data_IF_129179950009
#
_entry.id   IF_129179950009
#
_cell.length_a   1.000
_cell.length_b   1.000
_cell.length_c   1.000
_cell.angle_alpha   90.00
_cell.angle_beta   90.00
_cell.angle_gamma   90.00
#
_symmetry.space_group_name_H-M   'P 1'
#
loop_
_entity.id
_entity.type
_entity.pdbx_description
1 polymer ?
#
# COMPACT_ATOMS: atom_id res chain seq x y z
N UNK A 1 -15.56 -12.95 56.50
CA UNK A 1 -17.25 -13.14 55.87
C UNK A 1 -17.97 -12.31 54.69
N UNK A 2 -18.20 -12.55 53.32
CA UNK A 2 -19.03 -12.88 53.04
C UNK A 2 -19.61 -11.99 51.61
N UNK A 3 -19.24 -11.83 50.72
CA UNK A 3 -20.09 -12.69 49.66
C UNK A 3 -21.64 -11.95 49.00
N UNK A 4 -21.58 -11.38 47.87
CA UNK A 4 -22.17 -11.46 46.99
C UNK A 4 -21.90 -10.70 45.82
N UNK A 5 -21.07 -11.35 45.03
CA UNK A 5 -21.50 -11.22 43.88
C UNK A 5 -22.54 -10.73 43.07
N UNK A 6 -23.34 -10.09 41.80
CA UNK A 6 -23.82 -10.61 40.91
C UNK A 6 -22.93 -9.43 39.67
N UNK A 7 -22.25 -9.87 38.71
CA UNK A 7 -21.85 -10.17 37.41
C UNK A 7 -23.09 -9.72 36.63
N UNK A 8 -22.82 -8.23 36.11
CA UNK A 8 -23.92 -7.78 34.91
C UNK A 8 -23.02 -8.56 33.21
N UNK A 9 -23.05 -9.65 32.98
CA UNK A 9 -22.76 -10.17 32.07
C UNK A 9 -23.55 -9.77 30.66
N UNK A 10 -23.55 -8.90 29.95
CA UNK A 10 -23.98 -8.81 28.56
C UNK A 10 -22.72 -8.93 27.57
N UNK A 11 -22.78 -10.42 26.93
CA UNK A 11 -22.14 -10.23 25.91
C UNK A 11 -23.20 -10.47 24.47
N UNK A 12 -22.79 -9.53 23.61
CA UNK A 12 -23.29 -9.73 22.91
C UNK A 12 -22.22 -9.69 21.62
N UNK A 13 -22.13 -11.14 21.32
CA UNK A 13 -21.08 -11.73 20.23
C UNK A 13 -22.57 -12.19 19.50
N UNK A 14 -22.86 -11.74 18.24
CA UNK A 14 -23.52 -12.49 17.13
C UNK A 14 -22.20 -13.44 16.71
N UNK A 15 -22.76 -15.03 16.84
CA UNK A 15 -22.29 -15.76 16.35
C UNK A 15 -22.32 -15.61 14.58
N UNK A 16 -21.33 -14.95 13.91
CA UNK A 16 -21.22 -15.18 12.72
C UNK A 16 -20.37 -16.19 11.79
N UNK A 17 -20.69 -17.82 12.28
CA UNK A 17 -20.20 -18.48 12.21
C UNK A 17 -21.01 -20.28 11.60
N UNK A 18 -22.08 -20.12 11.30
CA UNK A 18 -22.89 -20.93 10.72
C UNK A 18 -23.51 -20.97 9.93
N UNK A 19 -22.94 -20.20 8.70
CA UNK A 19 -23.32 -20.29 6.97
C UNK A 19 -22.40 -20.57 6.27
N UNK A 20 -21.12 -21.61 6.24
CA UNK A 20 -20.23 -21.94 4.88
C UNK A 20 -19.95 -23.35 5.66
N UNK A 21 -20.96 -24.48 5.81
CA UNK A 21 -20.97 -25.62 5.99
C UNK A 21 -22.13 -26.76 5.73
N UNK A 22 -22.99 -26.02 4.30
CA UNK A 22 -23.74 -27.31 3.81
C UNK A 22 -23.77 -26.80 2.41
N UNK A 23 -22.82 -27.42 1.77
CA UNK A 23 -22.84 -27.88 0.02
C UNK A 23 -21.68 -28.09 -0.73
N UNK A 24 -21.25 -29.07 -0.20
CA UNK A 24 -20.08 -29.81 -0.95
C UNK A 24 -20.14 -31.89 -0.56
N UNK A 25 -21.15 -31.76 -1.11
CA UNK A 25 -20.69 -33.14 -1.24
C UNK A 25 -22.70 -33.77 -2.61
N UNK A 26 -22.36 -34.26 -3.36
CA UNK A 26 -23.57 -34.44 -4.16
C UNK A 26 -23.43 -34.61 -5.45
N UNK A 27 -23.04 -35.78 -6.50
CA UNK A 27 -22.86 -35.23 -7.83
C UNK A 27 -24.56 -35.09 -8.26
N UNK A 28 -24.35 -34.52 -9.60
CA UNK A 28 -25.48 -34.74 -10.85
C UNK A 28 -26.23 -33.51 -10.76
N UNK A 29 -26.54 -32.63 -11.47
CA UNK A 29 -27.58 -32.23 -12.79
C UNK A 29 -26.42 -31.67 -13.97
N UNK A 30 -26.68 -31.72 -14.94
CA UNK A 30 -26.22 -31.29 -15.96
C UNK A 30 -27.82 -29.86 -16.10
N UNK A 31 -26.83 -28.89 -16.27
CA UNK A 31 -27.93 -27.56 -17.19
C UNK A 31 -26.99 -26.68 -18.21
N UNK A 32 -26.69 -26.93 -19.15
CA UNK A 32 -26.08 -25.84 -20.20
C UNK A 32 -26.63 -24.99 -20.39
N UNK A 33 -25.87 -23.54 -20.25
CA UNK A 33 -26.31 -22.53 -20.44
C UNK A 33 -24.59 -22.23 -20.99
N UNK A 34 -24.99 -22.37 -22.62
CA UNK A 34 -23.63 -21.70 -23.28
C UNK A 34 -23.63 -19.91 -23.27
N UNK A 35 -23.20 -19.52 -22.53
CA UNK A 35 -23.14 -17.70 -21.81
C UNK A 35 -22.20 -17.65 -22.60
N UNK A 36 -21.98 -17.32 -24.17
CA UNK A 36 -21.31 -17.07 -25.61
C UNK A 36 -21.57 -15.02 -24.77
N UNK A 37 -20.07 -15.38 -24.40
CA UNK A 37 -18.91 -13.93 -24.10
C UNK A 37 -19.17 -13.57 -25.47
N UNK A 38 -19.64 -12.41 -25.56
CA UNK A 38 -19.25 -11.83 -27.11
C UNK A 38 -17.77 -10.87 -26.38
N UNK A 39 -16.73 -11.54 -26.70
CA UNK A 39 -15.58 -10.70 -26.52
C UNK A 39 -15.36 -9.94 -27.82
N UNK A 40 -16.18 -8.18 -27.68
CA UNK A 40 -15.72 -7.56 -28.48
C UNK A 40 -14.44 -7.15 -28.68
N UNK A 41 -13.70 -7.07 -30.06
CA UNK A 41 -12.14 -7.25 -29.86
C UNK A 41 -12.40 -5.34 -29.58
N UNK A 42 -11.64 -4.79 -28.61
CA UNK A 42 -11.55 -3.81 -28.53
C UNK A 42 -10.54 -3.31 -29.44
N UNK A 43 -11.03 -2.90 -30.32
CA UNK A 43 -10.21 -1.70 -31.76
C UNK A 43 -9.19 -0.50 -30.99
N UNK A 44 -8.00 -1.32 -30.64
CA UNK A 44 -7.03 -0.29 -30.18
C UNK A 44 -6.89 0.66 -31.41
N UNK A 45 -7.63 1.82 -31.36
CA UNK A 45 -7.63 2.89 -32.14
C UNK A 45 -6.75 3.59 -31.90
N UNK A 46 -5.09 2.94 -32.98
CA UNK A 46 -4.36 3.88 -32.95
C UNK A 46 -3.82 5.28 -32.00
N UNK A 47 -3.46 5.28 -31.00
CA UNK A 47 -3.32 6.48 -30.17
C UNK A 47 -3.08 7.58 -31.08
N UNK A 48 -3.12 9.08 -31.36
CA UNK A 48 -2.50 9.45 -32.07
C UNK A 48 -1.17 10.11 -31.23
N UNK A 49 -0.14 10.32 -31.75
CA UNK A 49 1.06 10.71 -30.90
C UNK A 49 1.72 11.61 -31.00
N UNK A 50 2.61 12.76 -30.98
CA UNK A 50 3.16 13.77 -31.46
C UNK A 50 4.15 13.98 -30.34
N UNK A 51 5.12 14.87 -31.17
CA UNK A 51 6.62 15.25 -30.51
C UNK A 51 6.66 16.58 -29.55
N UNK A 52 7.36 16.50 -28.22
CA UNK A 52 7.25 16.80 -27.34
C UNK A 52 7.71 18.73 -27.71
N UNK A 53 7.90 19.33 -28.86
CA UNK A 53 7.78 20.43 -29.57
C UNK A 53 6.35 20.72 -29.19
N UNK A 54 5.42 19.81 -30.43
CA UNK A 54 3.85 20.25 -30.65
C UNK A 54 3.45 20.05 -29.25
N UNK A 55 3.81 19.43 -27.86
CA UNK A 55 3.10 19.58 -26.98
C UNK A 55 3.46 20.96 -26.20
N UNK A 56 4.67 21.17 -25.92
CA UNK A 56 5.25 22.77 -26.06
C UNK A 56 4.28 23.77 -26.50
N UNK A 57 3.91 23.70 -27.61
CA UNK A 57 2.61 24.66 -28.55
C UNK A 57 1.46 24.65 -27.72
N UNK A 58 1.24 23.63 -27.79
CA UNK A 58 -0.08 23.21 -27.25
C UNK A 58 -0.42 23.36 -25.75
N UNK A 59 0.94 23.68 -24.48
CA UNK A 59 0.70 23.96 -23.65
C UNK A 59 0.61 25.37 -23.53
N UNK A 60 1.42 25.87 -24.53
CA UNK A 60 1.29 28.11 -24.55
C UNK A 60 -0.11 28.10 -24.94
N UNK A 61 -0.39 27.78 -25.81
CA UNK A 61 -1.63 27.74 -26.51
C UNK A 61 -2.84 27.48 -25.96
N UNK A 62 -3.08 26.09 -25.39
CA UNK A 62 -4.60 25.80 -25.29
C UNK A 62 -4.45 24.81 -23.85
N UNK A 63 -3.27 25.42 -22.75
CA UNK A 63 -3.25 24.84 -21.66
C UNK A 63 -4.78 24.22 -20.90
N UNK A 64 -5.86 25.17 -21.05
CA UNK A 64 -7.00 25.33 -20.43
C UNK A 64 -7.42 23.81 -21.02
N UNK A 65 -7.22 23.17 -22.09
CA UNK A 65 -7.77 22.52 -22.80
C UNK A 65 -7.33 20.84 -22.22
N UNK A 66 -6.46 20.54 -21.62
CA UNK A 66 -5.70 19.98 -21.08
C UNK A 66 -6.40 19.15 -19.38
N UNK A 67 -7.11 17.89 -19.34
CA UNK A 67 -7.31 17.84 -18.31
C UNK A 67 -6.76 17.15 -17.50
N UNK A 68 -6.06 15.87 -17.81
CA UNK A 68 -4.27 15.92 -17.12
C UNK A 68 -3.42 14.96 -18.12
N UNK A 69 -2.11 14.90 -17.33
CA UNK A 69 -0.95 14.80 -18.02
C UNK A 69 -0.52 13.17 -17.45
N UNK A 70 -0.54 11.68 -17.89
CA UNK A 70 -0.41 10.89 -17.26
C UNK A 70 0.71 10.44 -17.78
N UNK A 71 2.03 9.90 -16.42
CA UNK A 71 2.99 9.55 -16.65
C UNK A 71 2.91 7.95 -16.24
N UNK A 72 3.50 7.03 -17.42
CA UNK A 72 3.39 5.81 -17.15
C UNK A 72 5.04 5.21 -17.86
N UNK A 73 5.26 3.49 -17.68
CA UNK A 73 6.53 3.07 -17.67
C UNK A 73 7.31 3.37 -16.76
N UNK A 74 8.62 2.43 -17.21
CA UNK A 74 9.68 2.47 -16.07
C UNK A 74 10.31 4.03 -16.79
N UNK A 75 10.81 4.87 -15.98
CA UNK A 75 11.09 6.37 -15.41
C UNK A 75 10.50 7.07 -16.20
N UNK A 76 8.99 6.61 -15.96
CA UNK A 76 8.07 7.76 -16.86
C UNK A 76 8.10 7.99 -18.47
N UNK A 77 8.46 7.27 -19.20
CA UNK A 77 8.99 7.30 -20.48
C UNK A 77 7.60 7.28 -21.54
N UNK A 78 6.76 6.79 -20.97
CA UNK A 78 5.43 6.70 -21.26
C UNK A 78 4.53 7.83 -21.16
N UNK A 79 4.23 9.04 -21.80
CA UNK A 79 3.61 10.55 -21.46
C UNK A 79 1.99 10.14 -21.71
N UNK A 80 0.95 10.15 -21.31
CA UNK A 80 -0.37 10.17 -22.56
C UNK A 80 -0.84 11.14 -22.07
N UNK A 81 -1.77 11.85 -22.60
CA UNK A 81 -2.59 13.30 -22.48
C UNK A 81 -3.61 13.62 -22.78
N UNK A 82 -4.55 13.68 -21.81
CA UNK A 82 -5.95 13.39 -21.96
C UNK A 82 -6.88 15.03 -21.99
N UNK A 83 -7.46 15.25 -22.42
CA UNK A 83 -8.07 16.46 -22.94
C UNK A 83 -9.22 16.44 -22.15
N UNK A 84 -10.01 17.78 -22.12
CA UNK A 84 -11.27 18.34 -21.65
C UNK A 84 -12.65 17.33 -22.23
N UNK A 85 -12.35 17.34 -23.53
CA UNK A 85 -12.96 16.24 -24.71
C UNK A 85 -13.22 14.80 -24.25
N UNK A 86 -12.24 14.22 -23.73
CA UNK A 86 -12.05 12.86 -23.81
C UNK A 86 -11.23 12.04 -24.31
N UNK A 87 -10.64 12.77 -25.29
CA UNK A 87 -9.69 12.08 -26.60
C UNK A 87 -8.30 12.19 -25.76
N UNK A 88 -7.65 11.45 -26.15
CA UNK A 88 -6.53 11.24 -25.90
C UNK A 88 -5.30 11.10 -26.72
N UNK A 89 -4.22 11.82 -26.84
CA UNK A 89 -3.07 11.37 -27.12
C UNK A 89 -1.64 11.43 -26.58
N UNK A 90 -0.38 10.64 -27.54
CA UNK A 90 0.88 10.21 -26.84
C UNK A 90 1.70 11.40 -27.15
N UNK A 91 2.72 11.51 -26.59
CA UNK A 91 3.88 12.07 -26.92
C UNK A 91 4.99 11.14 -27.11
N UNK A 92 5.81 10.90 -28.32
CA UNK A 92 6.30 9.80 -28.86
C UNK A 92 8.05 10.03 -28.02
N UNK A 93 8.37 11.52 -28.69
CA UNK A 93 10.30 11.20 -28.51
C UNK A 93 10.47 11.55 -27.21
N UNK A 94 10.06 11.14 -26.23
CA UNK A 94 10.75 11.17 -24.51
C UNK A 94 11.50 10.32 -24.43
N UNK A 95 12.61 11.04 -23.85
CA UNK A 95 14.10 10.47 -23.85
C UNK A 95 14.23 10.35 -22.26
N UNK A 96 14.68 9.56 -21.68
CA UNK A 96 15.26 9.77 -20.00
C UNK A 96 16.73 10.45 -19.99
N UNK A 97 16.34 11.65 -18.98
CA UNK A 97 17.80 12.57 -19.10
C UNK A 97 17.65 13.37 -18.14
N UNK A 98 18.58 13.97 -17.58
CA UNK A 98 17.88 15.02 -16.37
C UNK A 98 18.22 16.53 -16.90
N UNK A 99 18.88 16.65 -18.26
CA UNK A 99 18.85 17.65 -18.67
C UNK A 99 18.55 17.70 -20.40
N UNK A 100 18.00 16.89 -20.87
CA UNK A 100 17.41 17.02 -22.04
C UNK A 100 15.64 17.49 -21.98
N UNK A 101 15.55 18.42 -22.50
CA UNK A 101 13.91 19.38 -22.27
C UNK A 101 12.81 18.33 -22.85
N UNK A 102 13.50 16.98 -23.55
CA UNK A 102 12.34 15.91 -23.89
C UNK A 102 12.10 14.97 -23.15
N UNK A 103 13.31 15.08 -21.36
CA UNK A 103 12.76 14.09 -20.27
C UNK A 103 11.49 14.33 -19.86
N UNK A 104 11.07 13.16 -19.21
CA UNK A 104 9.34 13.36 -18.20
C UNK A 104 9.37 14.57 -17.21
N UNK A 105 10.72 14.61 -17.03
CA UNK A 105 11.06 15.22 -15.45
C UNK A 105 10.72 17.13 -16.18
N UNK A 106 11.73 17.57 -17.63
CA UNK A 106 11.40 18.56 -18.06
C UNK A 106 9.94 18.86 -18.01
N UNK A 107 9.17 17.78 -18.83
CA UNK A 107 7.62 17.85 -19.35
C UNK A 107 7.25 18.31 -17.89
N UNK A 108 7.03 17.25 -17.11
CA UNK A 108 6.05 17.55 -15.76
C UNK A 108 6.14 18.87 -15.32
N UNK A 109 7.60 19.40 -15.21
CA UNK A 109 7.71 20.80 -14.58
C UNK A 109 7.14 22.02 -15.86
N UNK A 110 6.84 21.89 -17.11
CA UNK A 110 6.66 22.88 -17.67
C UNK A 110 4.71 22.72 -18.12
N UNK A 111 3.90 21.32 -17.34
CA UNK A 111 3.11 21.32 -17.21
C UNK A 111 2.69 21.76 -15.47
N UNK A 112 3.76 21.66 -14.37
CA UNK A 112 3.41 23.14 -13.76
C UNK A 112 3.46 24.32 -13.54
N UNK A 113 4.36 24.62 -14.50
CA UNK A 113 4.33 26.08 -14.68
C UNK A 113 3.09 26.44 -16.07
N UNK A 114 2.68 25.35 -16.39
CA UNK A 114 1.22 25.74 -16.83
C UNK A 114 -0.09 25.30 -16.18
N UNK A 115 -0.03 24.88 -14.81
CA UNK A 115 -0.84 24.75 -14.06
C UNK A 115 -1.62 23.59 -14.39
N UNK A 116 -1.09 22.62 -15.13
CA UNK A 116 -1.86 21.19 -15.86
C UNK A 116 -1.53 20.33 -14.93
N UNK A 117 -2.48 19.53 -14.31
CA UNK A 117 -2.76 18.69 -13.54
C UNK A 117 -1.55 17.31 -14.02
N UNK A 118 -0.81 16.87 -13.50
CA UNK A 118 -0.08 15.46 -13.55
C UNK A 118 0.00 14.50 -12.70
N UNK A 119 0.11 13.34 -13.06
CA UNK A 119 -0.49 12.16 -12.84
C UNK A 119 0.74 11.00 -12.96
N UNK A 120 2.00 10.81 -12.19
CA UNK A 120 2.85 9.61 -12.08
C UNK A 120 1.78 8.30 -11.77
N UNK A 121 1.81 7.43 -12.50
CA UNK A 121 1.39 6.28 -11.83
C UNK A 121 1.79 5.47 -11.49
N UNK A 122 3.26 5.43 -11.62
CA UNK A 122 4.21 4.55 -10.44
C UNK A 122 4.51 4.89 -9.26
N UNK A 123 4.37 6.20 -9.25
CA UNK A 123 4.48 6.72 -7.52
C UNK A 123 3.66 6.33 -6.97
N UNK A 124 2.49 6.94 -7.89
CA UNK A 124 1.07 6.73 -6.42
C UNK A 124 0.94 5.24 -6.47
N UNK A 125 0.80 4.04 -7.40
CA UNK A 125 0.95 2.74 -6.90
C UNK A 125 2.00 2.30 -6.05
N UNK A 126 3.44 2.92 -5.92
CA UNK A 126 4.28 2.61 -4.88
C UNK A 126 3.54 3.43 -3.49
N UNK A 127 2.65 4.77 -3.62
CA UNK A 127 2.33 5.43 -2.31
C UNK A 127 0.89 4.77 -1.89
N UNK A 128 0.45 4.37 -2.74
CA UNK A 128 -0.67 3.48 -2.12
C UNK A 128 -0.68 1.57 -1.22
N UNK A 129 0.84 1.05 -1.82
CA UNK A 129 1.33 0.30 -0.73
C UNK A 129 2.21 0.33 0.36
N UNK A 130 2.48 1.41 0.40
CA UNK A 130 2.66 2.31 1.49
C UNK A 130 1.94 2.26 3.00
N UNK A 131 2.56 1.44 4.03
CA UNK A 131 1.73 1.04 4.86
C UNK A 131 1.42 2.66 5.82
N UNK A 132 0.02 2.90 5.79
CA UNK A 132 -0.05 4.33 6.20
C UNK A 132 0.01 4.17 7.97
N UNK A 133 0.50 5.63 8.70
CA UNK A 133 1.03 5.91 9.67
C UNK A 133 -0.28 5.27 10.47
N UNK A 134 0.30 4.49 10.94
CA UNK A 134 -1.23 4.15 12.21
C UNK A 134 -0.73 4.72 13.53
N UNK A 135 -2.05 5.35 13.49
CA UNK A 135 -2.35 6.50 14.75
C UNK A 135 -2.05 6.18 15.88
N UNK A 136 -0.91 5.73 16.68
CA UNK A 136 -0.71 5.02 17.83
C UNK A 136 -1.31 5.63 18.82
N UNK A 137 -2.45 5.24 19.05
CA UNK A 137 -2.46 5.80 20.33
C UNK A 137 -2.12 5.13 21.77
N UNK A 138 -1.26 6.02 21.94
CA UNK A 138 -0.96 5.72 24.01
C UNK A 138 -1.89 6.09 24.67
N UNK A 139 -2.59 4.88 24.88
CA UNK A 139 -2.94 5.03 26.38
C UNK A 139 -1.78 4.71 27.05
N UNK A 140 -1.74 5.81 27.91
CA UNK A 140 -0.86 6.02 29.46
C UNK A 140 -0.91 4.54 30.35
N UNK A 141 -2.15 4.03 30.21
CA UNK A 141 -2.28 2.82 31.62
C UNK A 141 -1.32 2.15 30.67
N UNK A 142 -1.36 1.70 29.18
CA UNK A 142 -0.61 0.59 28.36
C UNK A 142 0.84 0.51 28.66
N UNK A 143 1.33 2.33 28.16
CA UNK A 143 2.52 1.94 28.64
C UNK A 143 3.52 1.88 30.05
N UNK A 144 2.57 2.28 31.22
CA UNK A 144 2.72 2.26 32.67
C UNK A 144 3.07 0.79 32.85
N UNK A 145 1.91 -0.04 32.16
CA UNK A 145 1.95 -2.06 32.06
C UNK A 145 3.51 -2.06 31.21
N UNK A 146 3.80 -1.53 30.39
CA UNK A 146 4.97 -2.12 29.33
C UNK A 146 6.08 -1.86 29.99
N UNK A 147 6.20 -0.74 30.74
CA UNK A 147 7.45 -0.17 31.83
C UNK A 147 8.01 -0.91 32.85
N UNK A 148 6.49 -1.57 33.18
CA UNK A 148 6.66 -2.51 34.72
C UNK A 148 6.98 -3.59 34.09
N UNK A 149 6.62 -4.15 32.95
CA UNK A 149 6.97 -5.30 32.36
C UNK A 149 8.25 -5.65 32.29
N UNK A 150 9.00 -4.30 31.85
CA UNK A 150 10.44 -4.04 31.77
C UNK A 150 11.15 -4.60 32.31
N UNK A 151 10.81 -3.63 34.03
CA UNK A 151 11.69 -3.42 34.75
C UNK A 151 10.87 -4.99 35.80
N UNK A 152 10.07 -5.65 35.37
CA UNK A 152 10.19 -6.97 36.40
C UNK A 152 10.93 -8.02 35.46
N UNK A 153 11.00 -8.22 33.81
CA UNK A 153 12.09 -8.66 33.31
C UNK A 153 13.39 -8.46 33.98
N UNK A 154 13.77 -7.21 33.41
CA UNK A 154 15.02 -6.67 34.04
C UNK A 154 16.02 -7.78 36.22
N UNK A 155 14.72 -7.73 36.53
CA UNK A 155 14.89 -7.91 37.61
C UNK A 155 15.19 -9.40 37.78
N UNK A 156 14.41 -10.19 37.24
CA UNK A 156 14.29 -11.57 36.62
C UNK A 156 15.47 -11.74 36.30
N UNK A 157 16.05 -11.13 35.07
CA UNK A 157 17.81 -11.59 34.77
C UNK A 157 18.29 -11.51 35.75
N UNK A 158 18.51 -10.31 36.64
CA UNK A 158 20.08 -10.06 37.37
C UNK A 158 19.98 -11.27 38.07
N UNK A 159 18.15 -11.65 38.75
CA UNK A 159 18.14 -12.62 39.75
C UNK A 159 18.77 -14.10 39.09
N UNK A 160 18.99 -14.28 37.81
CA UNK A 160 19.02 -15.55 37.36
C UNK A 160 20.56 -15.48 36.93
N UNK A 161 21.16 -14.63 36.60
CA UNK A 161 22.76 -14.13 36.49
C UNK A 161 23.03 -14.80 37.93
N UNK A 162 22.76 -14.08 39.00
CA UNK A 162 23.49 -14.50 40.07
C UNK A 162 22.74 -15.51 40.45
N UNK A 163 21.95 -16.58 40.32
CA UNK A 163 22.01 -17.80 40.46
C UNK A 163 22.89 -18.90 39.66
N UNK A 164 23.11 -18.51 38.30
CA UNK A 164 23.95 -18.99 37.59
C UNK A 164 25.59 -18.94 38.04
N UNK A 165 25.47 -17.80 38.43
CA UNK A 165 27.42 -17.22 38.88
C UNK A 165 27.14 -18.52 40.25
N UNK A 166 26.55 -18.56 41.37
CA UNK A 166 26.52 -19.28 42.36
C UNK A 166 26.52 -20.70 41.60
N UNK A 167 26.51 -21.45 40.77
CA UNK A 167 26.00 -22.56 40.28
C UNK A 167 27.64 -22.95 40.18
N UNK A 168 28.18 -21.92 39.39
CA UNK A 168 29.59 -21.82 38.87
C UNK A 168 30.60 -21.88 39.72
N UNK A 169 30.56 -21.59 40.57
CA UNK A 169 31.80 -21.27 41.74
C UNK A 169 31.35 -23.03 42.85
N UNK A 170 30.09 -23.82 43.11
CA UNK A 170 30.08 -25.21 43.27
C UNK A 170 30.93 -25.95 42.75
N UNK A 171 30.57 -26.00 40.91
CA UNK A 171 31.53 -26.90 40.46
C UNK A 171 32.92 -26.65 40.57
N UNK A 172 32.79 -25.07 40.42
CA UNK A 172 34.56 -25.10 40.73
C UNK A 172 35.28 -25.76 42.03
N UNK A 173 34.23 -25.19 43.16
CA UNK A 173 34.51 -26.45 43.89
C UNK A 173 34.73 -27.52 43.94
N UNK A 174 33.96 -28.41 44.01
CA UNK A 174 33.87 -29.96 43.32
C UNK A 174 35.03 -30.05 42.52
N UNK A 175 35.10 -29.22 41.66
CA UNK A 175 36.10 -30.03 40.79
C UNK A 175 37.66 -30.06 41.43
N UNK A 176 37.83 -29.27 42.40
CA UNK A 176 38.89 -29.22 42.81
C UNK A 176 39.62 -29.72 44.29
N UNK A 177 38.64 -30.27 44.52
CA UNK A 177 38.65 -32.32 45.19
C UNK A 177 38.66 -33.09 44.32
#
# INVERSE_FOLDING_TARGET
FESSSKTAVFSKHADRRQFLESFTTGAGFASTVAGMMMLFPQSSLAMPAISTKEFEVILRESARSVKIVEFTGPNSETVTVRLVDGTEFGINDVIESATDPRSPLQISARCRQARVPTKFTTIEAFLAKSPKKKKLYQNSIVQEAAVKQKEKAERLRLDEAARLEAVYEMEKGEASE
#
